data_IF_689062933633
#
_entry.id   IF_689062933633
#
_cell.length_a   1.000
_cell.length_b   1.000
_cell.length_c   1.000
_cell.angle_alpha   90.00
_cell.angle_beta   90.00
_cell.angle_gamma   90.00
#
_symmetry.space_group_name_H-M   'P 1'
#
loop_
_entity.id
_entity.type
_entity.pdbx_description
1 polymer ?
#
# COMPACT_ATOMS: atom_id res chain seq x y z
N UNK A 1 -39.67 -47.65 -5.24
CA UNK A 1 -39.47 -46.22 -5.18
C UNK A 1 -39.35 -45.78 -3.79
N UNK A 2 -37.88 -45.92 -3.55
CA UNK A 2 -37.29 -45.08 -1.76
C UNK A 2 -35.76 -45.40 -2.11
N UNK A 3 -34.82 -44.78 -3.07
CA UNK A 3 -33.71 -44.79 -3.06
C UNK A 3 -32.84 -43.56 -4.11
N UNK A 4 -33.80 -42.52 -4.56
CA UNK A 4 -33.33 -41.84 -5.58
C UNK A 4 -32.93 -40.43 -4.76
N UNK A 5 -33.73 -40.06 -3.42
CA UNK A 5 -34.37 -39.13 -3.01
C UNK A 5 -33.24 -38.93 -2.51
N UNK A 6 -31.89 -39.20 -1.91
CA UNK A 6 -30.38 -38.75 -1.03
C UNK A 6 -29.11 -38.19 -1.94
N UNK A 7 -29.39 -38.04 -2.80
CA UNK A 7 -28.58 -37.89 -3.89
C UNK A 7 -28.45 -36.05 -4.32
N UNK A 8 -29.74 -35.47 -3.93
CA UNK A 8 -30.04 -34.35 -4.64
C UNK A 8 -29.87 -33.03 -3.00
N UNK A 9 -29.88 -33.48 -1.80
CA UNK A 9 -29.66 -32.66 -1.47
C UNK A 9 -27.64 -32.10 -0.91
N UNK A 10 -27.09 -32.98 -1.20
CA UNK A 10 -25.61 -32.51 -0.98
C UNK A 10 -25.28 -31.73 -2.19
N UNK A 11 -26.15 -30.54 -3.29
CA UNK A 11 -25.46 -29.84 -3.98
C UNK A 11 -26.05 -28.47 -3.53
N UNK A 12 -26.22 -28.35 -1.83
CA UNK A 12 -26.47 -26.98 -1.87
C UNK A 12 -25.10 -26.17 -1.62
N UNK A 13 -24.92 -25.72 -3.27
CA UNK A 13 -24.37 -24.66 -3.12
C UNK A 13 -23.57 -23.99 -2.08
N UNK A 14 -22.52 -24.15 -2.33
CA UNK A 14 -21.16 -23.75 -1.52
C UNK A 14 -21.21 -22.21 -2.29
N UNK A 15 -22.01 -21.26 -2.83
CA UNK A 15 -21.87 -20.07 -3.44
C UNK A 15 -20.99 -19.29 -2.12
N UNK A 16 -20.01 -19.55 -2.60
CA UNK A 16 -18.94 -18.55 -1.66
C UNK A 16 -19.09 -17.37 -2.54
N UNK A 17 -19.65 -16.28 -1.98
CA UNK A 17 -20.20 -15.04 -2.20
C UNK A 17 -18.50 -14.14 -2.17
N UNK A 18 -17.87 -14.34 -3.31
CA UNK A 18 -16.98 -12.90 -3.48
C UNK A 18 -17.30 -12.25 -2.83
N UNK A 19 -16.96 -11.44 -1.90
CA UNK A 19 -17.03 -10.19 -1.36
C UNK A 19 -15.80 -9.52 -2.10
N UNK A 20 -16.78 -8.34 -2.91
CA UNK A 20 -15.93 -7.14 -3.50
C UNK A 20 -14.89 -6.50 -2.42
N UNK A 21 -13.52 -7.26 -2.41
CA UNK A 21 -12.23 -6.56 -1.77
C UNK A 21 -11.83 -5.60 -2.22
N UNK A 22 -12.78 -4.02 -1.46
CA UNK A 22 -12.46 -2.62 -1.81
C UNK A 22 -10.83 -2.63 -0.95
N UNK A 23 -10.04 -1.88 -1.41
CA UNK A 23 -8.72 -1.41 -0.85
C UNK A 23 -9.06 -0.08 -0.52
N UNK A 24 -8.60 0.41 0.37
CA UNK A 24 -8.66 1.94 0.75
C UNK A 24 -7.21 1.82 2.15
N UNK A 25 -6.32 2.65 1.27
CA UNK A 25 -4.97 3.02 1.95
C UNK A 25 -5.09 3.56 3.03
N UNK A 26 -4.51 3.66 4.26
CA UNK A 26 -4.75 4.57 5.35
C UNK A 26 -3.87 5.98 4.93
N UNK A 27 -4.44 6.87 5.52
CA UNK A 27 -3.44 8.30 5.29
C UNK A 27 -2.34 8.43 6.06
N UNK A 28 -1.50 8.68 5.92
CA UNK A 28 -0.05 8.66 6.95
C UNK A 28 0.54 10.10 6.54
N UNK A 29 0.34 10.31 7.63
CA UNK A 29 0.32 11.90 8.54
C UNK A 29 2.03 11.49 9.52
N UNK A 30 2.93 12.49 9.30
CA UNK A 30 4.46 12.61 9.74
C UNK A 30 4.03 13.88 11.10
N UNK A 31 3.66 12.97 12.00
CA UNK A 31 3.86 13.85 13.52
C UNK A 31 5.31 13.99 14.12
N UNK A 32 6.39 14.58 13.66
CA UNK A 32 7.57 14.84 13.85
C UNK A 32 7.53 15.69 15.29
N UNK A 33 8.38 15.17 16.20
CA UNK A 33 8.24 15.83 17.38
C UNK A 33 10.39 16.07 17.55
N UNK A 34 10.85 16.81 17.92
CA UNK A 34 12.26 17.29 18.47
C UNK A 34 13.26 16.93 17.33
N UNK A 35 13.99 16.01 17.38
CA UNK A 35 15.04 15.93 16.56
C UNK A 35 14.29 14.68 15.44
N UNK A 36 13.89 13.84 15.85
CA UNK A 36 12.92 13.17 14.71
C UNK A 36 12.30 13.55 13.54
N UNK A 37 12.90 14.21 12.04
CA UNK A 37 12.32 14.51 10.97
C UNK A 37 10.90 13.63 10.11
N UNK A 38 11.05 12.30 10.74
CA UNK A 38 10.25 11.27 9.96
C UNK A 38 9.26 10.98 11.87
N UNK A 39 8.20 10.74 11.82
CA UNK A 39 7.60 9.79 12.71
C UNK A 39 7.90 8.93 12.41
N UNK A 40 7.94 7.88 13.25
CA UNK A 40 7.26 6.21 13.29
C UNK A 40 6.23 5.72 12.82
N UNK A 41 5.19 6.89 13.33
CA UNK A 41 3.72 6.63 12.82
C UNK A 41 3.69 7.05 11.17
N UNK A 42 4.27 7.76 10.37
CA UNK A 42 4.70 7.88 9.15
C UNK A 42 5.08 6.39 8.50
N UNK A 43 6.29 6.63 8.96
CA UNK A 43 6.97 5.26 8.71
C UNK A 43 6.40 3.83 8.60
N UNK A 44 5.44 3.46 9.72
CA UNK A 44 4.87 2.52 9.93
C UNK A 44 3.78 2.59 8.99
N UNK A 45 3.00 3.65 8.58
CA UNK A 45 1.89 3.56 7.98
C UNK A 45 2.20 3.13 5.88
N UNK A 46 2.95 4.39 6.20
CA UNK A 46 4.12 3.89 4.83
C UNK A 46 3.96 2.00 4.38
N UNK A 47 4.48 1.47 5.26
CA UNK A 47 4.78 0.54 5.39
C UNK A 47 3.67 -0.43 5.30
N UNK A 48 2.74 -0.22 5.30
CA UNK A 48 1.59 -0.89 6.21
C UNK A 48 0.45 -1.10 4.60
N UNK A 49 0.70 0.53 4.25
CA UNK A 49 -0.36 0.38 3.04
C UNK A 49 0.83 -0.19 1.75
N UNK A 50 2.10 -0.42 1.99
CA UNK A 50 2.94 -1.05 0.53
C UNK A 50 2.65 -2.39 0.86
N UNK A 51 2.75 -3.18 2.13
CA UNK A 51 2.22 -4.44 2.21
C UNK A 51 0.96 -4.72 1.96
N UNK A 52 0.00 -4.48 2.44
CA UNK A 52 -1.36 -4.20 2.19
C UNK A 52 -1.44 -4.80 0.44
N UNK A 53 -1.38 -3.38 0.12
CA UNK A 53 -1.25 -3.23 -1.44
C UNK A 53 -0.67 -4.44 -2.10
N UNK A 54 0.85 -4.46 -1.94
CA UNK A 54 1.78 -5.66 -2.53
C UNK A 54 0.97 -6.86 -2.71
N UNK A 55 -0.18 -7.40 -1.75
CA UNK A 55 -1.13 -8.41 -1.27
C UNK A 55 -2.04 -8.58 -2.24
N UNK A 56 -2.26 -7.83 -2.66
CA UNK A 56 -3.78 -7.48 -3.60
C UNK A 56 -3.35 -7.61 -4.92
N UNK A 57 -2.37 -7.71 -5.86
CA UNK A 57 -1.97 -8.04 -7.13
C UNK A 57 -2.26 -9.71 -7.08
N UNK A 58 -2.70 -9.81 -8.30
CA UNK A 58 -2.55 -11.22 -8.99
C UNK A 58 -1.56 -12.49 -8.45
N UNK A 59 -0.57 -11.55 -8.81
CA UNK A 59 0.82 -11.77 -8.12
C UNK A 59 1.50 -11.37 -7.14
N UNK A 60 1.27 -11.63 -6.01
CA UNK A 60 1.80 -10.71 -4.63
C UNK A 60 3.09 -9.95 -4.65
N UNK A 61 3.22 -8.77 -4.44
CA UNK A 61 4.51 -8.34 -4.73
C UNK A 61 4.83 -7.98 -3.61
N UNK A 62 6.84 -8.44 -3.27
CA UNK A 62 7.04 -7.96 -2.16
C UNK A 62 7.83 -6.88 -2.23
N UNK A 63 7.16 -6.29 -1.11
CA UNK A 63 8.26 -4.47 -1.27
C UNK A 63 8.94 -4.16 0.02
N UNK A 64 9.73 -3.62 -0.51
CA UNK A 64 11.06 -3.04 0.75
C UNK A 64 10.34 -2.43 1.76
N UNK A 65 10.97 -2.89 2.87
CA UNK A 65 10.64 -2.13 4.18
C UNK A 65 12.02 -1.01 4.38
N UNK A 66 10.88 0.39 3.89
CA UNK A 66 11.70 1.74 4.40
C UNK A 66 11.55 1.90 5.71
N UNK A 67 13.01 2.43 5.78
CA UNK A 67 12.74 3.12 7.36
C UNK A 67 13.94 4.55 7.19
N UNK A 68 13.82 5.09 8.05
CA UNK A 68 14.61 6.03 8.36
C UNK A 68 15.53 6.21 9.38
N UNK A 69 16.98 6.08 9.29
CA UNK A 69 17.81 6.29 10.31
C UNK A 69 18.47 7.48 10.98
N UNK A 70 18.57 8.08 12.17
CA UNK A 70 19.31 9.35 12.01
C UNK A 70 18.48 10.60 12.53
N UNK A 71 19.24 11.32 12.52
CA UNK A 71 17.73 12.58 12.70
C UNK A 71 17.88 13.63 11.34
N UNK A 72 17.96 13.16 10.54
CA UNK A 72 17.51 13.89 9.04
C UNK A 72 16.68 12.56 8.33
N UNK A 73 16.50 13.67 7.41
CA UNK A 73 15.31 12.50 6.39
C UNK A 73 17.03 12.25 5.06
N UNK A 74 17.11 10.60 5.26
CA UNK A 74 17.44 10.06 4.79
C UNK A 74 17.11 10.10 3.24
N UNK A 75 18.54 10.15 2.34
CA UNK A 75 18.03 9.89 0.62
C UNK A 75 17.57 8.70 0.90
N UNK A 76 18.27 7.28 1.26
CA UNK A 76 18.02 5.76 1.09
C UNK A 76 16.42 5.73 1.65
N UNK A 77 15.65 6.40 2.93
CA UNK A 77 14.56 6.74 3.16
C UNK A 77 13.37 6.96 2.02
N UNK A 78 13.98 8.21 1.40
CA UNK A 78 13.15 8.50 0.12
C UNK A 78 13.31 8.04 -1.09
N UNK A 79 14.02 7.75 -1.50
CA UNK A 79 14.85 6.22 -2.44
C UNK A 79 13.62 4.91 -2.28
N UNK A 80 13.74 4.01 -1.07
CA UNK A 80 12.79 2.99 -1.15
C UNK A 80 11.65 3.38 -1.28
N UNK A 81 11.10 4.19 -0.43
CA UNK A 81 9.51 4.44 -1.33
C UNK A 81 9.15 5.17 -2.39
N UNK A 82 10.15 5.66 -3.32
CA UNK A 82 10.00 5.77 -4.47
C UNK A 82 10.46 4.46 -5.39
N UNK A 83 10.77 3.65 -4.94
CA UNK A 83 11.19 2.23 -5.68
C UNK A 83 10.70 1.32 -5.39
N UNK A 84 9.42 1.93 -4.24
CA UNK A 84 8.71 0.30 -4.10
C UNK A 84 7.20 0.93 -5.18
N UNK A 85 6.92 2.49 -4.95
CA UNK A 85 6.18 2.85 -6.08
C UNK A 85 6.35 2.73 -7.56
N UNK A 86 7.68 2.67 -7.75
CA UNK A 86 7.76 2.56 -9.56
C UNK A 86 7.79 0.99 -9.53
N UNK A 87 8.21 -0.35 -8.75
CA UNK A 87 7.88 -1.67 -8.85
C UNK A 87 6.72 -2.14 -8.98
N UNK A 88 5.12 -0.93 -8.19
CA UNK A 88 4.03 -0.99 -8.21
C UNK A 88 3.65 -0.61 -9.70
N UNK A 89 3.86 0.56 -9.71
CA UNK A 89 3.62 1.03 -11.46
C UNK A 89 3.72 0.39 -12.44
N UNK A 90 4.93 -0.52 -12.58
CA UNK A 90 5.49 -1.48 -13.64
C UNK A 90 4.47 -3.09 -13.40
N UNK A 91 4.02 -2.70 -12.61
CA UNK A 91 2.59 -4.24 -12.08
C UNK A 91 1.26 -3.72 -12.67
N UNK A 92 0.96 -2.27 -12.63
CA UNK A 92 -0.46 -1.51 -12.81
C UNK A 92 -0.70 -1.09 -14.68
N UNK A 93 -1.68 -1.38 -15.49
CA UNK A 93 -1.91 -1.58 -16.53
C UNK A 93 -2.00 0.15 -16.91
N UNK A 94 -1.02 1.12 -16.77
CA UNK A 94 -1.33 2.03 -17.19
C UNK A 94 -0.87 3.72 -16.01
N UNK A 95 -0.39 3.12 -14.81
CA UNK A 95 -0.77 4.14 -14.18
C UNK A 95 0.69 4.67 -13.54
N UNK A 96 0.82 5.68 -13.74
CA UNK A 96 2.13 6.55 -13.40
C UNK A 96 2.32 7.19 -12.56
N UNK A 97 3.33 6.93 -11.24
CA UNK A 97 3.22 7.24 -9.74
C UNK A 97 3.98 8.32 -9.45
N UNK A 98 3.73 9.55 -9.15
CA UNK A 98 4.96 10.43 -8.89
C UNK A 98 5.94 10.13 -8.32
N UNK A 99 7.12 10.59 -8.47
CA UNK A 99 8.38 10.31 -7.75
C UNK A 99 8.05 11.83 -6.56
N UNK A 100 8.36 11.30 -5.42
CA UNK A 100 8.00 11.88 -3.72
C UNK A 100 9.48 12.66 -3.65
N UNK A 101 9.38 13.46 -3.55
CA UNK A 101 10.91 14.94 -3.87
C UNK A 101 10.49 14.97 -2.39
N UNK A 102 12.01 14.77 -1.69
CA UNK A 102 12.00 15.63 0.35
C UNK A 102 13.24 16.66 0.15
N UNK A 103 13.35 18.15 -0.08
CA UNK A 103 14.68 18.81 -0.07
C UNK A 103 15.14 18.87 1.23
N UNK A 104 14.11 18.83 1.99
CA UNK A 104 14.62 19.39 3.38
C UNK A 104 15.00 18.41 3.86
N UNK A 105 16.30 18.00 4.86
CA UNK A 105 16.78 17.17 5.77
C UNK A 105 16.42 17.06 6.91
N UNK A 106 15.62 18.17 7.63
CA UNK A 106 15.04 18.33 8.93
C UNK A 106 13.48 17.96 9.05
N UNK A 107 13.43 17.81 8.20
CA UNK A 107 11.59 17.08 8.09
C UNK A 107 11.37 16.84 6.68
N UNK A 108 10.27 16.10 7.19
CA UNK A 108 9.69 15.82 5.95
C UNK A 108 8.54 16.73 5.34
N UNK A 109 8.82 17.34 4.04
CA UNK A 109 7.85 18.45 3.68
C UNK A 109 6.18 17.65 3.64
N UNK A 110 5.75 18.85 3.51
CA UNK A 110 4.22 18.55 3.61
C UNK A 110 3.95 18.10 1.67
N UNK A 111 4.86 18.80 0.98
CA UNK A 111 4.92 18.15 -0.29
C UNK A 111 5.16 16.59 -0.37
N UNK A 112 6.21 15.58 -0.20
CA UNK A 112 6.43 14.46 0.09
C UNK A 112 5.78 13.67 1.15
N UNK A 113 4.50 14.44 1.99
CA UNK A 113 3.68 13.54 3.20
C UNK A 113 2.42 13.31 1.67
N UNK A 114 2.02 14.55 1.28
CA UNK A 114 1.33 14.73 0.17
C UNK A 114 0.99 13.59 -1.16
N UNK A 115 2.76 13.70 -1.92
CA UNK A 115 2.71 12.58 -2.65
C UNK A 115 2.52 11.22 -2.46
N UNK A 116 3.33 10.76 -1.25
CA UNK A 116 3.09 9.44 -0.76
C UNK A 116 1.68 9.59 -0.85
N UNK A 117 0.48 10.06 0.01
CA UNK A 117 -0.72 9.73 -0.10
C UNK A 117 -1.97 9.87 -1.75
N UNK A 118 -0.97 10.61 -2.38
CA UNK A 118 -1.91 10.84 -3.93
C UNK A 118 -1.64 9.38 -4.14
N UNK A 119 -0.24 9.04 -4.15
CA UNK A 119 0.35 8.09 -5.02
C UNK A 119 -0.47 6.66 -4.53
N UNK A 120 -0.78 6.24 -2.78
CA UNK A 120 -1.50 5.10 -2.45
C UNK A 120 -2.83 5.50 -3.01
N UNK A 121 -3.77 6.50 -2.89
CA UNK A 121 -4.79 6.65 -3.77
C UNK A 121 -5.16 6.45 -4.98
N UNK A 122 -4.13 6.30 -5.57
CA UNK A 122 -4.21 6.22 -7.17
C UNK A 122 -4.21 5.28 -7.39
N UNK A 123 -2.92 4.22 -6.61
CA UNK A 123 -3.14 2.78 -6.95
C UNK A 123 -4.01 1.77 -6.36
N UNK A 124 -4.48 2.46 -5.20
CA UNK A 124 -5.95 1.84 -4.57
C UNK A 124 -6.83 1.83 -5.69
N UNK A 125 -7.31 2.88 -6.45
CA UNK A 125 -8.37 3.53 -7.54
C UNK A 125 -8.19 2.16 -8.16
N UNK A 126 -7.03 2.00 -8.80
CA UNK A 126 -6.32 1.10 -9.95
C UNK A 126 -6.71 -0.54 -9.49
N UNK A 127 -6.43 -0.56 -8.43
CA UNK A 127 -6.22 -1.94 -7.94
C UNK A 127 -7.70 -2.55 -7.50
N UNK A 128 -9.00 -1.78 -7.19
CA UNK A 128 -10.91 -1.54 -7.18
C UNK A 128 -11.57 -1.55 -8.82
N UNK A 129 -10.40 -1.66 -9.66
CA UNK A 129 -11.05 -1.22 -10.91
C UNK A 129 -11.27 -2.98 -11.62
#
# INVERSE_FOLDING_TARGET
MKTILALLVVLTSLTVLAEDKYIYPQHCSNFSYGNDPVSFSFSSCVNNNFRDMGRDFDQPLYLSYCSNFGNTVSYSYVSCINNNYRTISRNLENVYLSNCSNFRTDELSYSFVSCVNNNNRDIARELNR
#
